data_IF_425694696964
#
_entry.id   IF_425694696964
#
_cell.length_a   1.000
_cell.length_b   1.000
_cell.length_c   1.000
_cell.angle_alpha   90.00
_cell.angle_beta   90.00
_cell.angle_gamma   90.00
#
_symmetry.space_group_name_H-M   'P 1'
#
loop_
_entity.id
_entity.type
_entity.pdbx_description
1 polymer ?
#
# COMPACT_ATOMS: atom_id res chain seq x y z
N UNK A 1 -11.59 28.82 -8.02
CA UNK A 1 -10.81 27.53 -8.69
C UNK A 1 -10.69 26.18 -6.97
N UNK A 2 -11.77 25.03 -7.26
CA UNK A 2 -11.18 23.47 -6.57
C UNK A 2 -10.09 23.11 -6.83
N UNK A 3 -9.24 23.30 -5.61
CA UNK A 3 -7.84 22.20 -5.57
C UNK A 3 -8.51 20.86 -6.25
N UNK A 4 -7.57 20.21 -7.10
CA UNK A 4 -7.52 18.32 -7.18
C UNK A 4 -7.36 17.86 -5.98
N UNK A 5 -8.13 17.28 -5.44
CA UNK A 5 -7.73 16.21 -4.31
C UNK A 5 -6.17 15.47 -4.79
N UNK A 6 -5.40 15.87 -4.06
CA UNK A 6 -4.05 15.07 -4.15
C UNK A 6 -4.31 13.83 -3.73
N UNK A 7 -3.78 13.25 -4.97
CA UNK A 7 -3.81 11.90 -4.87
C UNK A 7 -2.48 11.09 -3.58
N UNK A 8 -3.20 9.68 -3.04
CA UNK A 8 -2.79 9.63 -1.92
C UNK A 8 -1.17 9.02 -2.08
N UNK A 9 -0.50 9.92 -2.04
CA UNK A 9 1.23 9.78 -2.49
C UNK A 9 1.37 9.05 -0.75
N UNK A 10 1.71 7.46 -0.65
CA UNK A 10 2.76 7.16 0.20
C UNK A 10 4.15 8.12 0.41
N UNK A 11 4.80 8.45 1.10
CA UNK A 11 5.47 9.00 1.57
C UNK A 11 7.08 7.97 1.12
N UNK A 12 8.09 8.44 0.64
CA UNK A 12 8.86 7.30 0.33
C UNK A 12 9.58 6.51 1.30
N UNK A 13 9.96 7.19 2.51
CA UNK A 13 9.84 6.10 3.36
C UNK A 13 9.02 6.32 4.73
N UNK A 14 9.28 5.73 5.83
CA UNK A 14 8.67 5.86 7.40
C UNK A 14 7.72 5.07 7.71
N UNK A 15 6.70 5.64 8.49
CA UNK A 15 5.36 4.68 8.94
C UNK A 15 3.99 5.13 8.49
N UNK A 16 3.26 4.11 8.29
CA UNK A 16 1.86 4.55 7.88
C UNK A 16 1.16 3.39 9.08
N UNK A 17 -0.17 4.15 9.62
CA UNK A 17 -1.13 3.54 10.13
C UNK A 17 -2.35 2.86 9.03
N UNK A 18 -2.62 1.73 10.13
CA UNK A 18 -4.28 1.14 9.60
C UNK A 18 -4.93 2.27 8.30
N UNK A 19 -5.72 3.39 9.28
CA UNK A 19 -6.57 4.22 8.44
C UNK A 19 -6.01 4.91 7.37
N UNK A 20 -4.34 4.86 6.83
CA UNK A 20 -4.08 5.25 5.97
C UNK A 20 -3.68 4.18 5.09
N UNK A 21 -3.67 2.76 5.37
CA UNK A 21 -3.79 1.61 4.01
C UNK A 21 -5.14 1.08 3.70
N UNK A 22 -6.70 1.11 4.40
CA UNK A 22 -7.40 0.59 4.49
C UNK A 22 -8.54 1.81 4.06
N UNK A 23 -8.20 3.04 4.21
CA UNK A 23 -8.67 4.74 4.27
C UNK A 23 -9.80 4.86 5.13
N UNK A 24 -10.37 6.07 5.57
CA UNK A 24 -11.33 6.22 6.64
C UNK A 24 -12.26 7.82 5.50
N UNK A 25 -13.43 7.02 5.36
CA UNK A 25 -14.08 7.90 4.72
C UNK A 25 -14.53 8.83 5.71
N UNK A 26 -14.75 9.11 7.40
CA UNK A 26 -15.26 9.64 8.11
C UNK A 26 -14.48 10.75 8.62
N UNK A 27 -13.26 10.83 8.07
CA UNK A 27 -12.41 12.08 8.40
C UNK A 27 -12.12 12.70 7.21
N UNK A 28 -12.33 14.19 7.91
CA UNK A 28 -12.55 15.27 6.92
C UNK A 28 -10.96 16.11 6.50
N UNK A 29 -10.47 15.88 5.34
CA UNK A 29 -11.04 15.43 4.46
C UNK A 29 -11.15 13.76 4.58
N UNK A 30 -11.62 13.02 4.01
CA UNK A 30 -11.67 11.84 3.91
C UNK A 30 -10.19 10.72 3.37
N UNK A 31 -9.63 9.86 4.01
CA UNK A 31 -8.31 9.14 3.66
C UNK A 31 -9.08 8.39 2.68
N UNK A 32 -8.80 8.36 1.18
CA UNK A 32 -8.86 6.74 0.24
C UNK A 32 -7.88 5.78 0.84
N UNK A 33 -7.99 4.40 0.26
CA UNK A 33 -7.89 3.54 0.77
C UNK A 33 -7.00 2.81 -0.21
N UNK A 34 -5.66 2.78 0.09
CA UNK A 34 -4.50 2.20 -0.91
C UNK A 34 -4.90 0.61 -1.12
N UNK A 35 -5.46 0.13 -0.07
CA UNK A 35 -5.67 -1.66 -0.19
C UNK A 35 -7.11 -1.48 0.51
N UNK A 36 -7.85 -1.63 -0.32
CA UNK A 36 -9.49 -1.75 -0.03
C UNK A 36 -10.55 -2.61 0.43
N UNK A 37 -9.84 -2.87 1.93
CA UNK A 37 -10.18 -4.09 2.55
C UNK A 37 -10.58 -3.35 3.77
N UNK A 38 -11.45 -4.88 4.26
CA UNK A 38 -11.86 -4.38 5.62
C UNK A 38 -10.95 -4.29 6.90
N UNK A 39 -10.93 -3.26 7.86
CA UNK A 39 -10.45 -3.84 9.15
C UNK A 39 -10.28 -5.30 9.18
N UNK A 40 -11.01 -5.79 9.77
CA UNK A 40 -10.89 -7.22 9.97
C UNK A 40 -10.38 -8.31 8.87
N UNK A 41 -10.58 -8.19 7.44
CA UNK A 41 -9.56 -8.36 6.81
C UNK A 41 -8.45 -8.25 6.71
N UNK A 42 -7.84 -7.10 7.14
CA UNK A 42 -6.65 -6.74 7.19
C UNK A 42 -6.08 -6.99 8.30
N UNK A 43 -6.09 -7.91 9.88
CA UNK A 43 -5.98 -8.13 10.87
C UNK A 43 -5.76 -9.71 10.81
N UNK A 44 -7.01 -10.19 9.86
CA UNK A 44 -7.02 -11.68 9.86
C UNK A 44 -5.71 -11.63 8.58
N UNK A 45 -5.35 -11.18 7.93
CA UNK A 45 -4.10 -11.68 6.52
C UNK A 45 -3.09 -11.09 6.96
N UNK A 46 -2.86 -10.22 8.65
CA UNK A 46 -1.81 -10.01 9.02
C UNK A 46 -1.50 -11.61 10.21
N UNK A 47 -2.53 -12.17 10.59
CA UNK A 47 -2.49 -13.71 11.45
C UNK A 47 -1.96 -14.60 10.61
N UNK A 48 -2.59 -14.39 9.45
CA UNK A 48 -1.96 -15.24 8.00
C UNK A 48 -0.89 -15.43 7.81
N UNK A 49 -0.54 -14.10 7.76
CA UNK A 49 1.12 -13.77 7.29
C UNK A 49 0.79 -13.34 5.29
N UNK A 50 -0.42 -13.14 5.29
CA UNK A 50 -0.64 -12.26 3.94
C UNK A 50 -0.39 -10.95 3.57
N UNK A 51 -0.44 -10.38 5.19
CA UNK A 51 -0.27 -8.87 5.01
C UNK A 51 1.21 -8.78 5.94
N UNK A 52 1.84 -7.77 5.62
CA UNK A 52 2.95 -7.24 6.59
C UNK A 52 2.41 -7.31 8.15
N UNK A 53 3.51 -7.72 8.57
CA UNK A 53 3.62 -7.48 10.37
C UNK A 53 3.58 -6.34 10.80
N UNK A 54 2.87 -5.76 11.42
CA UNK A 54 2.78 -4.64 12.80
C UNK A 54 4.18 -4.36 13.06
N UNK A 55 4.46 -3.41 13.41
CA UNK A 55 5.56 -2.46 14.33
C UNK A 55 4.69 -1.40 15.57
N UNK A 56 5.16 -1.46 16.62
CA UNK A 56 4.58 -1.28 17.98
C UNK A 56 5.32 0.07 18.01
N UNK A 57 5.01 1.63 17.68
CA UNK A 57 6.01 2.47 18.11
C UNK A 57 5.72 2.67 19.70
N UNK A 58 4.70 2.29 20.44
CA UNK A 58 4.46 2.75 21.77
C UNK A 58 3.01 2.20 22.41
N UNK A 59 2.68 2.13 23.42
CA UNK A 59 1.86 1.44 23.86
C UNK A 59 0.21 1.53 23.48
N UNK A 60 0.24 2.22 22.36
CA UNK A 60 -1.24 2.37 21.81
C UNK A 60 -1.37 2.50 20.25
N UNK A 61 0.59 2.60 19.67
CA UNK A 61 0.62 2.79 18.52
C UNK A 61 1.40 1.87 17.45
N UNK A 62 0.57 1.10 16.90
CA UNK A 62 0.68 0.24 16.06
C UNK A 62 0.50 1.31 14.25
N UNK A 63 1.64 0.86 13.78
CA UNK A 63 2.40 1.23 12.40
C UNK A 63 2.58 0.27 11.63
N UNK A 64 2.67 0.54 10.44
CA UNK A 64 3.64 -0.66 8.86
C UNK A 64 4.67 0.32 8.61
N UNK A 65 5.62 -0.46 8.10
CA UNK A 65 6.64 0.45 7.49
C UNK A 65 5.64 0.93 5.98
N UNK A 66 6.39 2.14 5.37
CA UNK A 66 6.02 1.96 4.32
C UNK A 66 6.16 1.18 2.50
N UNK A 67 7.81 0.79 2.98
CA UNK A 67 8.46 -0.22 2.28
C UNK A 67 7.69 -1.34 2.28
N UNK A 68 7.25 -1.91 3.48
CA UNK A 68 6.52 -3.33 3.30
C UNK A 68 5.27 -3.48 2.50
N UNK A 69 4.37 -1.72 2.65
CA UNK A 69 3.30 -1.65 2.31
C UNK A 69 3.73 -1.85 0.67
N UNK A 70 4.39 -1.12 -0.14
CA UNK A 70 4.57 -1.30 -1.15
C UNK A 70 4.70 -2.39 -1.79
N UNK A 71 5.84 -3.21 -0.99
CA UNK A 71 5.95 -4.56 -1.36
C UNK A 71 5.03 -5.37 -1.73
N UNK A 72 4.22 -5.02 -0.94
CA UNK A 72 2.84 -6.02 -1.26
C UNK A 72 1.87 -5.86 -2.60
N UNK A 73 2.53 -4.30 -2.66
CA UNK A 73 1.06 -3.64 -3.69
C UNK A 73 2.11 -4.17 -5.23
N UNK A 74 3.20 -4.08 -4.96
CA UNK A 74 4.40 -4.64 -6.32
C UNK A 74 4.18 -6.41 -6.31
N UNK A 75 4.14 -6.82 -5.15
CA UNK A 75 4.05 -8.38 -5.43
C UNK A 75 2.57 -8.59 -5.92
N UNK A 76 1.39 -8.03 -5.66
CA UNK A 76 0.10 -8.14 -6.32
C UNK A 76 0.67 -7.80 -8.27
N UNK A 77 0.85 -6.85 -8.32
CA UNK A 77 1.22 -6.79 -9.34
C UNK A 77 2.25 -7.14 -10.75
N UNK A 78 1.98 -8.56 -10.45
CA UNK A 78 3.33 -9.62 -11.55
C UNK A 78 2.31 -9.48 -12.68
N UNK A 79 2.12 -8.23 -13.23
CA UNK A 79 1.30 -8.45 -14.56
C UNK A 79 3.09 -8.71 -15.19
N UNK A 80 3.26 -10.36 -16.40
CA UNK A 80 4.01 -10.59 -16.92
C UNK A 80 4.77 -9.50 -17.93
N UNK A 81 6.01 -9.21 -18.11
CA UNK A 81 6.25 -8.74 -19.15
C UNK A 81 8.09 -9.48 -19.54
N UNK A 82 7.52 -10.48 -19.47
CA UNK A 82 8.12 -11.46 -20.32
C UNK A 82 7.89 -11.38 -22.01
N UNK A 83 8.60 -11.24 -22.94
CA UNK A 83 10.05 -10.21 -23.08
C UNK A 83 9.64 -10.58 -25.11
N UNK A 84 10.02 -9.08 -26.11
CA UNK A 84 10.69 -9.56 -26.84
C UNK A 84 11.00 -8.19 -27.82
N UNK A 85 12.10 -7.84 -27.15
CA UNK A 85 13.09 -6.74 -27.98
C UNK A 85 14.87 -7.58 -27.53
N UNK A 86 14.54 -8.40 -28.68
CA UNK A 86 15.82 -8.50 -29.24
C UNK A 86 15.47 -9.52 -30.24
N UNK A 87 16.03 -8.50 -31.54
CA UNK A 87 16.91 -9.01 -32.44
C UNK A 87 17.28 -7.98 -33.47
N UNK A 88 18.29 -7.30 -32.91
CA UNK A 88 19.04 -6.61 -33.73
C UNK A 88 19.89 -6.98 -34.68
N UNK A 89 20.08 -6.70 -35.74
CA UNK A 89 20.62 -6.81 -37.44
C UNK A 89 20.33 -8.33 -37.94
N UNK A 90 20.08 -8.68 -39.03
CA UNK A 90 21.15 -9.10 -40.00
C UNK A 90 20.08 -8.68 -41.72
N UNK A 91 20.78 -8.12 -42.68
CA UNK A 91 20.55 -7.83 -44.10
C UNK A 91 20.11 -6.35 -44.07
#
# INVERSE_FOLDING_TARGET
>A
MKSIPTSNILPASGFVRLSHIIGNSKTNPPIPAIIPVSKSTWWAGVKSGRFPKPIKLGPRTTAWRVEDILNLISRSQVIKHENEQDTTDTE
#
